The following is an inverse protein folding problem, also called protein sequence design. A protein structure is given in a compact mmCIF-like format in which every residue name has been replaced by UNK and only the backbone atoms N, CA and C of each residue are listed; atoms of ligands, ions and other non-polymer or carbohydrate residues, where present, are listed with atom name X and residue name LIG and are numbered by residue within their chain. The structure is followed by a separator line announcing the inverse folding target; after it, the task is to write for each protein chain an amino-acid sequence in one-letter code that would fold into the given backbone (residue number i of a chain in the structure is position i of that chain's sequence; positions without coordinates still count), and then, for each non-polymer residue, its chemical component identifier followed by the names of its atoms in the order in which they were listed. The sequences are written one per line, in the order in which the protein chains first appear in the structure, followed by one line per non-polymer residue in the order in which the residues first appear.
data_IF_753900417670
#
_entry.id   IF_753900417670
#
_cell.length_a   1.000
_cell.length_b   1.000
_cell.length_c   1.000
_cell.angle_alpha   90.00
_cell.angle_beta   90.00
_cell.angle_gamma   90.00
#
_symmetry.space_group_name_H-M   'P 1'
#
loop_
_entity.id
_entity.type
_entity.pdbx_description
1 polymer ?
#
# COMPACT_ATOMS: atom_id res chain seq x y z
N UNK A 1 30.87 -2.75 30.36
CA UNK A 1 31.48 -3.44 28.39
C UNK A 1 29.75 -4.06 28.26
N UNK A 2 29.57 -3.19 27.53
CA UNK A 2 28.22 -3.80 26.44
C UNK A 2 28.44 -5.09 25.66
N UNK A 3 27.94 -6.21 25.44
CA UNK A 3 28.26 -7.77 24.85
C UNK A 3 27.49 -7.42 23.40
N UNK A 4 28.68 -6.82 22.67
CA UNK A 4 27.91 -6.92 21.04
C UNK A 4 27.09 -8.36 20.96
N UNK A 5 26.02 -8.43 21.01
CA UNK A 5 24.63 -9.67 20.46
C UNK A 5 25.30 -9.68 18.68
N UNK A 6 26.09 -11.04 18.79
CA UNK A 6 26.51 -10.91 17.21
C UNK A 6 24.50 -11.45 16.79
N UNK A 7 24.01 -10.46 15.83
CA UNK A 7 23.12 -11.40 15.13
C UNK A 7 23.39 -12.20 14.74
N UNK A 8 22.64 -13.46 14.36
CA UNK A 8 23.06 -14.70 13.28
C UNK A 8 23.54 -13.77 12.22
N UNK A 9 24.16 -14.32 11.15
CA UNK A 9 24.38 -13.74 9.79
C UNK A 9 22.73 -14.11 9.28
N UNK A 10 22.42 -13.09 8.94
CA UNK A 10 21.51 -12.97 7.95
C UNK A 10 22.00 -13.68 6.20
N UNK A 11 21.33 -14.36 5.71
CA UNK A 11 21.60 -15.21 4.30
C UNK A 11 22.13 -14.17 3.27
N UNK A 12 23.11 -14.47 3.14
CA UNK A 12 24.02 -13.68 1.79
C UNK A 12 22.72 -12.92 0.94
N UNK A 13 22.69 -11.34 1.48
CA UNK A 13 22.05 -10.75 0.49
C UNK A 13 22.33 -10.99 -0.69
N UNK A 14 21.38 -10.89 -1.63
CA UNK A 14 21.30 -10.63 -2.63
C UNK A 14 22.04 -9.51 -3.27
N UNK A 15 23.32 -9.53 -3.78
CA UNK A 15 23.83 -8.20 -4.78
C UNK A 15 22.86 -7.42 -5.05
N UNK A 16 21.54 -7.33 -5.00
CA UNK A 16 20.33 -6.31 -5.20
C UNK A 16 21.03 -5.14 -4.83
N UNK A 17 21.14 -3.95 -6.17
CA UNK A 17 21.26 -2.83 -6.03
C UNK A 17 20.17 -2.26 -5.08
N UNK A 18 20.33 -1.18 -4.52
CA UNK A 18 18.92 -0.08 -4.06
C UNK A 18 18.23 0.13 -4.70
N UNK A 19 16.75 -0.91 -4.70
CA UNK A 19 15.88 -0.63 -6.01
C UNK A 19 15.20 -1.61 -5.95
N UNK A 20 16.32 -2.58 -5.96
CA UNK A 20 15.60 -4.24 -6.69
C UNK A 20 15.18 -4.90 -5.74
N UNK A 21 14.07 -4.51 -4.66
CA UNK A 21 13.52 -5.27 -3.99
C UNK A 21 12.49 -5.90 -4.05
N UNK A 22 12.42 -7.12 -4.11
CA UNK A 22 11.04 -8.32 -4.36
C UNK A 22 10.04 -7.36 -3.47
N UNK A 23 8.90 -7.67 -4.06
CA UNK A 23 7.33 -7.66 -2.92
C UNK A 23 8.08 -8.42 -1.89
N UNK A 24 8.27 -9.76 -1.85
CA UNK A 24 8.81 -10.66 -1.17
C UNK A 24 8.97 -10.02 0.17
N UNK A 25 10.37 -9.29 0.09
CA UNK A 25 10.73 -8.71 0.82
C UNK A 25 10.08 -7.98 2.12
N UNK A 26 9.33 -7.20 1.31
CA UNK A 26 8.46 -6.12 2.36
C UNK A 26 7.25 -7.33 3.08
N UNK A 27 6.65 -7.95 2.67
CA UNK A 27 5.52 -8.74 3.15
C UNK A 27 6.02 -9.49 4.88
N UNK A 28 6.82 -9.60 5.65
CA UNK A 28 7.28 -9.95 5.77
C UNK A 28 7.21 -11.60 6.38
N UNK A 29 5.94 -11.63 7.72
CA UNK A 29 5.83 -13.47 7.75
C UNK A 29 4.42 -13.62 6.54
N UNK A 30 3.81 -12.71 6.89
CA UNK A 30 2.68 -13.53 5.74
C UNK A 30 2.95 -13.26 4.03
N UNK A 31 2.72 -14.05 3.14
CA UNK A 31 2.76 -13.93 1.72
C UNK A 31 1.47 -14.18 1.01
N UNK A 32 0.44 -14.74 2.18
CA UNK A 32 -1.20 -14.91 1.24
C UNK A 32 -1.98 -14.29 2.49
N UNK A 33 -2.82 -14.06 2.17
CA UNK A 33 -4.12 -13.66 2.71
C UNK A 33 -4.53 -15.14 3.80
N UNK A 34 -4.55 -16.10 3.02
CA UNK A 34 -4.99 -17.67 3.85
C UNK A 34 -3.87 -17.93 4.56
N UNK A 35 -2.75 -17.18 4.85
CA UNK A 35 -1.66 -18.14 6.05
C UNK A 35 -2.02 -17.09 6.91
N UNK A 36 -3.13 -15.59 6.88
CA UNK A 36 -3.47 -15.01 8.07
C UNK A 36 -4.48 -15.77 8.98
N UNK A 37 -4.28 -16.03 10.27
CA UNK A 37 -4.99 -17.10 10.80
C UNK A 37 -6.35 -16.03 10.94
N UNK A 38 -7.68 -16.61 10.99
CA UNK A 38 -9.29 -15.53 10.70
C UNK A 38 -9.66 -15.24 12.14
N UNK A 39 -8.79 -15.15 13.53
CA UNK A 39 -8.84 -14.23 14.33
C UNK A 39 -8.45 -12.93 13.92
N UNK A 40 -7.10 -12.87 13.15
CA UNK A 40 -6.32 -11.42 12.82
C UNK A 40 -7.08 -11.15 11.52
N UNK A 41 -7.97 -11.68 10.85
CA UNK A 41 -8.52 -11.06 9.44
C UNK A 41 -9.38 -9.78 9.84
N UNK A 42 -9.19 -8.49 8.97
CA UNK A 42 -9.53 -7.37 9.24
C UNK A 42 -10.76 -7.52 9.11
N UNK A 43 -11.54 -8.01 8.11
CA UNK A 43 -13.21 -8.26 8.21
C UNK A 43 -14.16 -8.29 9.89
N UNK A 44 -13.39 -8.71 10.67
CA UNK A 44 -13.54 -9.39 12.29
C UNK A 44 -13.88 -7.66 12.96
N UNK A 45 -13.10 -6.57 12.25
CA UNK A 45 -12.93 -5.44 13.14
C UNK A 45 -13.92 -4.46 12.31
N UNK A 46 -15.28 -4.90 11.68
CA UNK A 46 -16.01 -4.09 11.19
C UNK A 46 -16.76 -3.08 12.44
N UNK A 47 -16.94 -3.22 13.21
CA UNK A 47 -18.06 -2.83 14.17
C UNK A 47 -16.90 -1.42 14.85
N UNK A 48 -15.42 -1.74 14.86
CA UNK A 48 -14.86 -0.80 15.47
C UNK A 48 -14.33 0.25 14.46
N UNK A 49 -14.72 0.15 13.25
CA UNK A 49 -13.91 1.10 12.45
C UNK A 49 -15.52 1.89 11.76
N UNK A 50 -16.68 1.57 12.76
CA UNK A 50 -17.64 2.39 11.75
C UNK A 50 -17.92 4.17 12.38
N UNK A 51 -18.06 4.79 11.40
CA UNK A 51 -18.21 6.27 11.50
C UNK A 51 -16.17 6.98 11.58
N UNK A 52 -15.09 5.69 11.76
CA UNK A 52 -14.24 6.49 11.92
C UNK A 52 -13.04 7.10 10.17
N UNK A 53 -12.30 8.17 10.43
CA UNK A 53 -12.19 8.56 9.16
C UNK A 53 -10.31 8.20 9.49
N UNK A 54 -9.94 7.09 9.56
CA UNK A 54 -8.71 6.73 9.58
C UNK A 54 -7.76 7.00 8.87
N UNK A 55 -8.02 7.61 7.33
CA UNK A 55 -7.64 8.51 6.35
C UNK A 55 -7.08 9.79 6.72
N UNK A 56 -8.09 10.43 7.74
CA UNK A 56 -7.66 11.48 7.82
C UNK A 56 -6.96 11.46 9.19
N UNK A 57 -6.60 10.51 10.02
CA UNK A 57 -6.07 10.36 11.20
C UNK A 57 -4.37 10.59 10.47
N UNK A 58 -4.90 9.77 9.90
CA UNK A 58 -3.01 9.41 9.23
C UNK A 58 -2.78 10.27 8.65
N UNK A 59 -3.48 11.55 8.06
CA UNK A 59 -2.81 12.47 7.10
C UNK A 59 -2.25 13.21 8.25
N UNK A 60 -3.42 13.49 9.24
CA UNK A 60 -2.84 14.64 10.57
C UNK A 60 -1.49 14.08 10.69
N UNK A 61 -0.96 12.53 11.21
CA UNK A 61 0.38 12.70 11.23
C UNK A 61 1.57 12.46 10.36
N UNK A 62 1.27 13.26 9.11
CA UNK A 62 2.03 13.42 7.90
C UNK A 62 2.85 14.69 8.15
N UNK A 63 3.47 15.58 9.14
CA UNK A 63 3.97 16.60 8.93
C UNK A 63 5.39 16.67 8.06
N UNK A 64 6.09 15.29 7.47
CA UNK A 64 6.71 15.26 6.69
C UNK A 64 6.24 15.70 5.16
N UNK A 65 5.28 15.48 4.99
CA UNK A 65 4.20 15.92 3.67
C UNK A 65 4.14 17.93 3.49
N UNK A 66 4.73 18.05 2.60
CA UNK A 66 4.03 19.43 2.05
C UNK A 66 2.57 19.02 1.78
N UNK A 67 2.10 20.50 2.37
CA UNK A 67 0.66 20.69 2.26
C UNK A 67 0.24 20.94 0.89
N UNK A 68 1.17 21.19 -0.19
CA UNK A 68 0.50 21.05 -1.43
C UNK A 68 0.54 19.48 -2.22
N UNK A 69 1.17 18.50 -1.60
CA UNK A 69 1.38 17.63 -1.43
C UNK A 69 0.31 16.46 -1.45
N UNK A 70 -0.33 16.73 0.78
CA UNK A 70 -1.21 16.55 1.05
C UNK A 70 -2.55 16.75 -0.04
N UNK A 71 -3.06 18.07 -0.56
CA UNK A 71 -3.94 18.37 -1.55
C UNK A 71 -4.27 18.11 -2.88
N UNK A 72 -3.16 17.85 -3.29
CA UNK A 72 -3.14 17.45 -4.72
C UNK A 72 -2.72 15.72 -4.90
N UNK A 73 -2.71 15.34 -3.98
CA UNK A 73 -2.21 13.53 -4.58
C UNK A 73 -2.94 12.92 -3.05
N UNK A 74 -2.62 12.94 -1.54
CA UNK A 74 -3.03 12.02 -0.80
C UNK A 74 -4.31 11.97 -0.34
N UNK A 75 -5.22 13.54 -0.33
CA UNK A 75 -6.80 13.78 -0.29
C UNK A 75 -7.01 13.04 -1.17
N UNK A 76 -6.92 13.33 -2.53
CA UNK A 76 -7.41 12.79 -3.93
C UNK A 76 -7.89 11.60 -3.88
N UNK A 77 -6.39 10.96 -3.16
CA UNK A 77 -6.20 9.23 -3.08
C UNK A 77 -7.63 8.65 -2.06
N UNK A 78 -6.88 9.18 -1.16
CA UNK A 78 -8.04 8.70 0.00
C UNK A 78 -9.42 9.09 0.38
N UNK A 79 -10.08 10.25 -0.78
CA UNK A 79 -11.49 10.17 -1.24
C UNK A 79 -12.06 8.69 -2.26
N UNK A 80 -11.02 9.21 -3.45
CA UNK A 80 -11.36 7.92 -4.38
C UNK A 80 -11.53 6.22 -3.53
N UNK A 81 -10.59 6.10 -2.70
CA UNK A 81 -10.68 4.77 -1.95
C UNK A 81 -11.46 4.73 -1.39
N UNK A 82 -11.62 5.56 -0.31
CA UNK A 82 -12.93 5.22 0.61
C UNK A 82 -14.37 5.29 0.02
N UNK A 83 -14.98 6.32 -1.30
CA UNK A 83 -15.83 6.41 -2.48
C UNK A 83 -15.99 4.71 -2.86
N UNK A 84 -14.80 3.97 -3.76
CA UNK A 84 -14.90 2.91 -3.35
C UNK A 84 -15.25 1.95 -3.50
N UNK A 85 -14.22 1.07 -1.65
CA UNK A 85 -14.53 0.66 -0.46
C UNK A 85 -15.88 1.25 -0.37
N UNK A 86 -17.01 2.21 -0.20
CA UNK A 86 -18.25 2.11 0.53
C UNK A 86 -19.22 1.80 -0.90
N UNK A 87 -18.97 2.12 -2.10
CA UNK A 87 -19.89 1.67 -3.00
C UNK A 87 -19.98 0.70 -3.80
N UNK A 88 -18.48 -0.02 -4.07
CA UNK A 88 -18.34 -1.22 -4.51
C UNK A 88 -18.26 -2.22 -3.95
N UNK A 89 -17.15 -1.99 -2.57
CA UNK A 89 -17.34 -3.20 -1.83
C UNK A 89 -18.36 -3.26 -0.71
N UNK A 90 -18.85 -2.14 -0.18
CA UNK A 90 -19.25 -2.30 1.09
C UNK A 90 -18.94 -2.30 2.38
N UNK A 91 -17.44 -1.79 2.44
CA UNK A 91 -16.63 -2.50 3.47
C UNK A 91 -16.04 -0.75 3.95
N UNK A 92 -15.49 -0.60 5.16
CA UNK A 92 -14.54 0.45 5.62
C UNK A 92 -13.15 0.51 5.14
N UNK A 93 -12.93 1.37 4.58
CA UNK A 93 -11.73 1.35 3.89
C UNK A 93 -9.86 1.13 4.30
N UNK A 94 -10.36 1.25 5.52
CA UNK A 94 -9.43 0.50 6.29
C UNK A 94 -9.26 -1.18 6.32
N UNK A 95 -10.11 -1.69 6.42
CA UNK A 95 -10.51 -2.52 6.49
C UNK A 95 -10.22 -3.96 5.01
N UNK A 96 -9.74 -3.05 3.77
CA UNK A 96 -9.67 -3.56 2.52
C UNK A 96 -9.00 -4.84 3.09
N UNK A 97 -9.29 -5.95 2.09
CA UNK A 97 -8.54 -7.40 1.47
C UNK A 97 -7.80 -6.93 0.52
N UNK A 98 -6.68 -7.99 0.37
CA UNK A 98 -5.91 -7.57 -1.02
C UNK A 98 -6.75 -7.54 -2.52
N UNK A 99 -7.67 -8.60 -2.32
CA UNK A 99 -8.67 -7.85 -3.64
C UNK A 99 -9.44 -7.00 -3.98
N UNK A 100 -9.79 -5.95 -2.99
CA UNK A 100 -10.20 -5.24 -3.02
C UNK A 100 -9.39 -3.98 -3.35
N UNK A 101 -7.87 -4.05 -3.01
CA UNK A 101 -6.63 -2.96 -3.79
C UNK A 101 -6.50 -3.61 -5.28
N UNK A 102 -6.32 -4.73 -4.91
CA UNK A 102 -6.30 -5.24 -6.79
C UNK A 102 -7.60 -4.74 -7.98
N UNK A 103 -8.53 -4.99 -7.35
CA UNK A 103 -9.70 -4.52 -8.14
C UNK A 103 -9.72 -2.46 -8.09
N UNK A 104 -9.68 -1.87 -6.69
CA UNK A 104 -9.40 -0.83 -6.84
C UNK A 104 -8.60 0.15 -8.18
N UNK A 105 -7.14 -0.80 -7.83
CA UNK A 105 -5.83 0.02 -8.90
C UNK A 105 -6.28 -0.46 -10.01
N UNK A 106 -7.16 -1.93 -10.37
CA UNK A 106 -7.14 -1.74 -12.13
C UNK A 106 -8.42 -0.56 -12.57
N UNK A 107 -9.43 -0.40 -11.54
CA UNK A 107 -10.37 0.66 -11.69
C UNK A 107 -9.75 1.64 -11.65
N UNK A 108 -8.77 2.24 -11.25
CA UNK A 108 -8.08 3.45 -11.69
C UNK A 108 -7.45 3.48 -12.71
N UNK A 109 -6.35 2.28 -13.35
CA UNK A 109 -5.99 1.84 -14.55
C UNK A 109 -6.62 2.47 -15.46
N UNK A 110 -8.19 1.77 -15.36
CA UNK A 110 -9.18 1.92 -16.61
C UNK A 110 -9.36 3.15 -16.74
N UNK A 111 -9.29 4.50 -16.16
CA UNK A 111 -9.42 5.39 -15.97
C UNK A 111 -10.60 6.11 -14.82
N UNK A 112 -10.74 5.36 -14.09
CA UNK A 112 -11.86 5.28 -12.91
C UNK A 112 -11.99 6.99 -12.54
N UNK A 113 -13.11 7.21 -11.59
CA UNK A 113 -13.20 8.51 -11.24
C UNK A 113 -12.73 9.54 -12.48
N UNK A 114 -13.01 9.12 -13.60
CA UNK A 114 -12.54 10.49 -14.68
C UNK A 114 -12.92 10.13 -16.05
N UNK A 115 -13.78 11.37 -16.42
CA UNK A 115 -14.52 11.57 -17.26
C UNK A 115 -13.92 11.91 -18.37
N UNK A 116 -12.55 12.18 -18.61
CA UNK A 116 -11.38 12.77 -19.44
C UNK A 116 -10.21 11.41 -20.50
N UNK A 117 -10.38 10.73 -18.79
CA UNK A 117 -8.97 9.74 -18.50
C UNK A 117 -9.37 8.57 -18.97
N UNK A 118 -9.32 7.64 -20.39
CA UNK A 118 -9.81 6.56 -20.12
C UNK A 118 -8.61 5.05 -19.67
N UNK A 119 -7.21 5.63 -19.44
CA UNK A 119 -6.29 4.68 -19.03
C UNK A 119 -5.55 5.27 -18.58
N UNK A 120 -4.95 5.29 -17.73
CA UNK A 120 -3.98 5.80 -16.73
C UNK A 120 -2.39 4.79 -17.14
N UNK A 121 -1.36 5.79 -16.72
CA UNK A 121 0.25 5.37 -16.66
C UNK A 121 0.51 4.53 -15.45
N UNK A 122 1.33 3.23 -15.73
CA UNK A 122 1.67 2.66 -14.62
C UNK A 122 2.40 3.85 -13.40
N UNK A 123 3.11 4.75 -13.74
CA UNK A 123 3.47 6.15 -12.93
C UNK A 123 2.48 6.83 -12.59
N UNK A 124 1.41 6.86 -13.09
CA UNK A 124 0.30 7.79 -12.68
C UNK A 124 -0.26 6.77 -11.09
N UNK A 125 -0.48 5.55 -11.69
CA UNK A 125 -1.20 4.65 -10.58
C UNK A 125 -0.29 4.30 -9.53
N UNK A 126 1.06 4.33 -9.50
CA UNK A 126 2.14 4.15 -8.65
C UNK A 126 1.73 5.29 -7.72
N UNK A 127 2.14 6.28 -7.89
CA UNK A 127 2.39 7.67 -7.46
C UNK A 127 1.27 8.12 -6.75
N UNK A 128 -0.01 8.27 -7.14
CA UNK A 128 -1.41 8.79 -6.81
C UNK A 128 -1.73 7.72 -6.15
N UNK A 129 -1.84 6.79 -6.36
CA UNK A 129 -2.57 5.78 -5.72
C UNK A 129 -1.49 4.36 -4.99
N UNK A 130 -0.84 3.35 -5.78
CA UNK A 130 -0.46 2.43 -4.71
C UNK A 130 0.31 3.04 -3.48
N UNK A 131 1.27 3.14 -4.13
CA UNK A 131 2.32 4.40 -2.86
C UNK A 131 1.46 5.08 -1.43
N UNK A 132 0.41 6.15 -2.27
CA UNK A 132 -0.34 6.55 -0.51
C UNK A 132 -0.64 5.20 -0.02
N UNK A 133 -1.68 4.60 -0.93
CA UNK A 133 -2.56 3.29 -0.21
C UNK A 133 -1.21 2.63 0.92
N UNK A 134 -0.08 2.48 0.27
CA UNK A 134 0.93 0.78 0.72
C UNK A 134 1.56 1.70 2.05
N UNK A 135 1.99 2.87 1.95
CA UNK A 135 2.18 3.28 3.61
C UNK A 135 1.55 3.93 4.31
N UNK A 136 -0.32 4.60 4.14
CA UNK A 136 -1.02 4.35 4.50
C UNK A 136 -1.60 2.93 5.31
N UNK A 137 -1.25 1.90 4.51
CA UNK A 137 -1.48 0.36 5.62
C UNK A 137 -0.19 -0.15 6.27
N UNK A 138 1.01 0.47 5.73
CA UNK A 138 1.93 0.77 7.08
C UNK A 138 1.80 1.02 7.97
N UNK A 139 1.07 2.37 7.91
CA UNK A 139 1.06 2.88 9.26
C UNK A 139 0.17 2.34 10.15
N UNK A 140 -1.02 1.72 9.71
CA UNK A 140 -1.89 0.91 10.27
C UNK A 140 -1.45 -0.48 11.52
N UNK A 141 -0.57 -0.71 10.55
CA UNK A 141 0.03 -2.14 10.55
C UNK A 141 1.24 -2.14 11.63
N UNK A 142 1.64 -0.68 11.98
CA UNK A 142 2.72 0.21 13.19
C UNK A 142 1.90 0.78 13.98
N UNK A 143 0.95 1.19 13.92
CA UNK A 143 0.26 1.52 14.77
C UNK A 143 -0.30 0.64 16.18
N UNK A 144 -0.20 1.10 17.51
CA UNK A 144 -0.63 -0.18 18.12
C UNK A 144 -1.94 -0.15 18.27
N UNK A 145 -3.04 0.70 18.20
CA UNK A 145 -4.34 1.02 18.61
C UNK A 145 -5.08 0.37 17.31
N UNK A 146 -4.50 -0.21 16.09
CA UNK A 146 -5.19 -0.57 15.48
C UNK A 146 -4.73 -2.23 14.70
N UNK A 147 -5.53 -3.54 14.89
CA UNK A 147 -5.94 -4.40 14.70
C UNK A 147 -4.67 -5.29 13.69
N UNK A 148 -4.14 -4.21 12.19
CA UNK A 148 -3.69 -4.51 11.67
C UNK A 148 -2.06 -5.55 11.66
N UNK A 149 -2.44 -6.43 11.26
CA UNK A 149 -0.82 -7.41 11.31
C UNK A 149 -0.41 -7.55 9.82
N UNK A 150 -1.06 -7.07 8.78
CA UNK A 150 -0.47 -7.36 7.73
C UNK A 150 -0.90 -6.14 6.78
N UNK A 151 -0.20 -5.38 5.54
CA UNK A 151 -0.21 -5.15 4.42
C UNK A 151 -1.01 -5.27 3.53
N UNK A 152 -2.17 -5.00 3.38
CA UNK A 152 -3.43 -5.61 2.05
C UNK A 152 -2.52 -5.05 0.68
N UNK A 153 -2.12 -4.06 0.76
CA UNK A 153 -1.17 -3.79 -0.96
C UNK A 153 -0.36 -4.84 -1.12
N UNK A 154 0.52 -5.10 -0.39
CA UNK A 154 1.51 -5.95 -0.29
C UNK A 154 1.71 -7.06 -0.64
N UNK A 155 0.03 -7.47 -0.13
CA UNK A 155 0.10 -8.88 -0.21
C UNK A 155 -1.14 -8.90 -1.52
N UNK A 156 -1.62 -7.90 -2.18
CA UNK A 156 -2.15 -7.71 -3.48
C UNK A 156 -1.05 -7.48 -4.68
N UNK A 157 0.05 -6.88 -4.40
CA UNK A 157 1.24 -6.85 -5.22
C UNK A 157 2.05 -8.59 -5.45
N UNK A 158 1.96 -8.75 -3.99
CA UNK A 158 2.48 -10.26 -4.16
C UNK A 158 1.67 -11.30 -4.68
N UNK A 159 -0.11 -11.19 -5.10
CA UNK A 159 -0.37 -12.08 -5.31
C UNK A 159 -0.66 -11.94 -6.90
N UNK A 160 -0.64 -10.98 -7.74
CA UNK A 160 0.22 -10.30 -9.22
C UNK A 160 -0.63 -8.88 -9.58
N UNK A 161 -1.55 -9.38 -11.13
CA UNK A 161 -2.13 -8.18 -11.71
C UNK A 161 -1.99 -7.22 -11.74
N UNK A 162 -2.87 -5.82 -11.31
CA UNK A 162 -2.16 -4.74 -11.63
C UNK A 162 -1.12 -4.42 -10.94
N UNK A 163 -1.54 -4.28 -9.28
CA UNK A 163 -0.63 -3.72 -8.42
C UNK A 163 0.56 -4.57 -8.57
N UNK A 164 0.85 -5.61 -8.65
CA UNK A 164 1.82 -6.21 -8.96
C UNK A 164 2.67 -5.57 -10.12
N UNK A 165 2.27 -5.40 -11.12
CA UNK A 165 2.81 -4.81 -12.51
C UNK A 165 2.71 -3.60 -12.06
N UNK A 166 2.66 -2.45 -11.48
CA UNK A 166 2.84 -1.32 -10.94
C UNK A 166 3.66 -1.33 -10.18
N UNK A 167 3.98 -2.20 -9.20
CA UNK A 167 4.98 -2.25 -8.50
C UNK A 167 6.13 -2.75 -9.16
N UNK A 168 6.60 -3.45 -9.86
CA UNK A 168 7.57 -3.81 -10.66
C UNK A 168 7.77 -2.83 -11.41
N UNK A 169 7.30 -1.91 -11.64
CA UNK A 169 7.57 -0.82 -12.89
C UNK A 169 8.46 0.07 -11.91
N UNK A 170 8.04 0.42 -10.92
CA UNK A 170 8.41 1.39 -9.93
C UNK A 170 10.13 0.88 -9.26
N UNK A 171 10.06 -0.69 -9.24
CA UNK A 171 11.29 -1.32 -8.64
C UNK A 171 12.48 -2.03 -9.64
N UNK A 172 11.95 -2.04 -11.16
CA UNK A 172 12.78 -2.67 -12.23
C UNK A 172 12.74 -1.90 -13.66
N UNK A 173 11.72 -0.92 -13.93
CA UNK A 173 11.57 -0.34 -14.95
C UNK A 173 11.41 1.21 -14.61
N UNK A 174 11.39 1.41 -13.77
CA UNK A 174 11.90 3.13 -13.36
C UNK A 174 13.62 3.38 -14.35
N UNK A 175 13.72 4.21 -15.11
CA UNK A 175 14.53 4.58 -15.53
C UNK A 175 15.39 5.44 -15.05
N UNK A 176 16.69 5.15 -14.61
CA UNK A 176 17.53 5.85 -13.53
C UNK A 176 17.61 7.04 -14.54
N UNK A 177 17.10 8.10 -13.45
CA UNK A 177 16.94 9.90 -13.59
C UNK A 177 18.72 10.40 -13.23
N UNK A 178 19.78 9.11 -13.19
CA UNK A 178 20.85 9.50 -12.55
C UNK A 178 21.71 10.22 -13.41
N UNK A 179 21.99 9.38 -15.14
CA UNK A 179 22.23 9.64 -16.42
C UNK A 179 22.09 10.79 -17.13
N UNK A 180 21.62 12.32 -16.45
CA UNK A 180 21.47 13.42 -17.07
C UNK A 180 23.43 13.78 -16.73
N UNK A 181 24.24 13.72 -17.26
CA UNK A 181 25.05 14.40 -17.93
C UNK A 181 24.95 15.94 -18.57
#
# INVERSE_FOLDING_TARGET
MARKESYPDRPDRPDDAPGERDVEYWLGIYKSIDDIPDRYRLKNYESEFAGEDTWGEYLATRDDLAESTKKNSWYPCGDRFKKFMQEEVGRHHALSHPDDIEAYLAHIRDGGYSIKVTERTLNTVYYQHLSPLKTFFGWLVHHVDYPHIYNPVLLAAHAGGVTRETWYWQTEYKPDYGDRE
#
